data_IF_934152089179
#
_entry.id   IF_934152089179
#
_cell.length_a   1.000
_cell.length_b   1.000
_cell.length_c   1.000
_cell.angle_alpha   90.00
_cell.angle_beta   90.00
_cell.angle_gamma   90.00
#
_symmetry.space_group_name_H-M   'P 1'
#
loop_
_entity.id
_entity.type
_entity.pdbx_description
1 polymer ?
#
# COMPACT_ATOMS: atom_id res chain seq x y z
N UNK A 1 -2.09 10.65 -10.14
CA UNK A 1 -2.04 9.93 -9.00
C UNK A 1 -2.37 8.79 -8.89
N UNK A 2 -2.14 7.76 -8.63
CA UNK A 2 -2.60 6.03 -8.72
C UNK A 2 -2.19 5.22 -7.63
N UNK A 3 -3.42 4.70 -7.39
CA UNK A 3 -3.96 4.17 -6.26
C UNK A 3 -3.67 2.60 -6.50
N UNK A 4 -2.81 1.49 -5.74
CA UNK A 4 -2.59 0.22 -6.12
C UNK A 4 -3.17 -0.73 -4.62
N UNK A 5 -4.25 -0.86 -4.52
CA UNK A 5 -4.93 -2.26 -3.50
C UNK A 5 -4.93 -2.94 -4.08
N UNK A 6 -5.16 -4.09 -2.69
CA UNK A 6 -5.39 -5.59 -2.66
C UNK A 6 -5.14 -5.91 -0.91
N UNK A 7 -5.33 -7.37 -1.46
CA UNK A 7 -4.77 -8.66 -0.47
C UNK A 7 -3.66 -8.15 0.70
N UNK A 8 -3.10 -8.34 2.02
CA UNK A 8 -1.96 -8.23 2.56
C UNK A 8 -1.26 -9.23 1.50
N UNK A 9 0.03 -9.08 1.31
CA UNK A 9 0.96 -10.19 0.50
C UNK A 9 0.52 -10.15 -0.75
N UNK A 10 -0.51 -9.37 -1.73
CA UNK A 10 -1.05 -10.01 -2.61
C UNK A 10 0.01 -9.41 -4.11
N UNK A 11 1.22 -8.58 -4.00
CA UNK A 11 2.22 -8.25 -4.49
C UNK A 11 2.30 -6.67 -5.27
N UNK A 12 1.19 -5.96 -4.20
CA UNK A 12 1.34 -4.46 -4.41
C UNK A 12 2.59 -3.81 -4.35
N UNK A 13 3.18 -3.46 -3.72
CA UNK A 13 4.37 -3.49 -3.26
C UNK A 13 5.95 -3.63 -4.17
N UNK A 14 5.52 -4.78 -4.85
CA UNK A 14 6.75 -5.38 -6.06
C UNK A 14 6.49 -4.57 -7.32
N UNK A 15 4.93 -4.75 -7.38
CA UNK A 15 4.34 -3.64 -8.62
C UNK A 15 4.53 -2.27 -8.89
N UNK A 16 4.25 -1.94 -7.41
CA UNK A 16 3.88 -0.18 -7.71
C UNK A 16 6.16 -0.07 -7.72
N UNK A 17 6.83 -1.11 -7.19
CA UNK A 17 8.09 -0.59 -7.18
C UNK A 17 8.51 -0.99 -8.08
N UNK A 18 8.55 -1.89 -9.08
CA UNK A 18 8.37 -2.36 -10.48
C UNK A 18 8.55 -1.13 -11.46
N UNK A 19 7.27 -0.57 -11.32
CA UNK A 19 6.98 0.71 -12.21
C UNK A 19 8.03 1.88 -12.03
N UNK A 20 8.33 1.88 -10.49
CA UNK A 20 8.79 3.40 -10.62
C UNK A 20 10.37 3.38 -10.97
N UNK A 21 10.88 2.16 -11.07
CA UNK A 21 12.32 1.80 -11.44
C UNK A 21 11.84 1.70 -13.20
N UNK A 22 10.90 1.60 -13.87
CA UNK A 22 11.08 1.51 -15.10
C UNK A 22 10.56 2.46 -15.72
N UNK A 23 10.25 3.45 -14.91
CA UNK A 23 9.62 4.63 -15.52
C UNK A 23 10.85 6.13 -14.72
N UNK A 24 11.62 5.82 -14.08
CA UNK A 24 12.25 6.30 -13.24
C UNK A 24 11.94 6.94 -12.01
N UNK A 25 13.02 6.52 -10.76
CA UNK A 25 12.50 7.46 -9.87
C UNK A 25 11.78 8.36 -9.60
N UNK A 26 12.79 9.47 -10.20
CA UNK A 26 12.89 11.12 -10.39
C UNK A 26 11.48 11.24 -11.38
N UNK A 27 10.89 10.66 -11.62
CA UNK A 27 9.40 11.16 -12.30
C UNK A 27 8.55 10.05 -11.82
N UNK A 28 8.71 9.09 -11.32
CA UNK A 28 7.37 8.23 -10.01
C UNK A 28 7.99 7.98 -8.53
N UNK A 29 6.95 8.78 -7.90
CA UNK A 29 7.23 8.01 -6.14
C UNK A 29 6.44 7.04 -6.02
N UNK A 30 7.05 6.43 -4.89
CA UNK A 30 6.14 5.33 -4.17
C UNK A 30 6.14 5.61 -3.22
N UNK A 31 4.71 6.00 -2.56
CA UNK A 31 4.31 6.22 -0.98
C UNK A 31 3.72 4.67 -0.85
N UNK A 32 4.01 4.42 0.42
CA UNK A 32 3.47 3.42 0.95
C UNK A 32 2.34 3.74 2.21
N UNK A 33 1.46 3.06 1.91
CA UNK A 33 -0.21 3.67 3.10
C UNK A 33 0.62 2.99 4.17
N UNK A 34 1.63 1.78 4.74
CA UNK A 34 2.47 1.34 5.77
C UNK A 34 3.05 2.31 6.78
N UNK A 35 3.56 3.45 6.46
CA UNK A 35 4.58 4.70 7.01
C UNK A 35 3.11 5.29 7.68
N UNK A 36 2.25 5.26 7.59
CA UNK A 36 0.64 5.68 8.20
C UNK A 36 0.39 4.96 9.39
N UNK A 37 0.57 4.16 9.51
CA UNK A 37 0.04 3.22 10.42
C UNK A 37 0.29 3.95 11.75
N UNK A 38 -0.28 4.25 12.84
CA UNK A 38 -0.68 4.85 14.11
C UNK A 38 0.08 3.94 14.90
N UNK A 39 1.08 4.32 16.02
CA UNK A 39 1.94 3.31 16.94
C UNK A 39 0.33 3.15 17.66
N UNK A 40 0.73 1.97 18.49
CA UNK A 40 0.07 0.91 18.98
C UNK A 40 0.01 1.90 20.37
N UNK A 41 -1.35 1.69 21.17
CA UNK A 41 -1.78 2.70 22.24
C UNK A 41 -0.79 1.51 23.34
N UNK A 42 -0.01 2.70 24.27
CA UNK A 42 0.54 2.21 25.49
C UNK A 42 -0.14 0.58 26.12
N UNK A 43 0.40 -0.34 26.50
CA UNK A 43 -0.03 -1.46 27.30
C UNK A 43 -1.03 -2.30 26.60
N UNK A 44 -1.28 -2.24 25.24
CA UNK A 44 -2.03 -2.96 24.27
C UNK A 44 -1.07 -4.29 23.35
N UNK A 45 -1.81 -5.35 24.08
CA UNK A 45 -0.81 -6.01 22.90
C UNK A 45 -0.92 -5.77 21.68
N UNK A 46 -0.24 -6.00 21.09
CA UNK A 46 0.17 -6.26 19.22
C UNK A 46 -0.39 -7.49 18.65
N UNK A 47 -0.68 -8.74 19.30
CA UNK A 47 -1.41 -10.21 19.11
C UNK A 47 -2.77 -10.15 19.13
N UNK A 48 -3.20 -8.79 19.81
CA UNK A 48 -4.88 -8.85 20.16
C UNK A 48 -5.73 -6.74 19.08
N UNK A 49 -4.36 -6.44 18.66
CA UNK A 49 -4.33 -5.28 17.90
C UNK A 49 -4.83 -5.79 16.00
N UNK A 50 -5.58 -4.73 15.81
CA UNK A 50 -6.15 -5.32 14.47
C UNK A 50 -5.68 -4.19 13.84
N UNK A 51 -4.36 -4.75 13.26
CA UNK A 51 -3.96 -3.20 12.34
C UNK A 51 -4.54 -3.21 10.53
N UNK A 52 -5.48 -4.43 10.58
CA UNK A 52 -6.37 -4.41 9.16
C UNK A 52 -7.56 -3.32 9.16
N UNK A 53 -7.80 -2.77 10.42
CA UNK A 53 -8.62 -1.85 10.78
C UNK A 53 -8.59 -0.25 10.32
N UNK A 54 -9.31 0.06 9.39
CA UNK A 54 -8.75 1.41 9.11
C UNK A 54 -8.90 2.86 9.94
N UNK A 55 -9.11 2.25 11.37
CA UNK A 55 -8.85 3.15 12.73
C UNK A 55 -7.16 3.28 12.71
N UNK A 56 -6.37 2.05 12.34
CA UNK A 56 -5.15 1.78 12.32
C UNK A 56 -4.42 2.70 11.88
N UNK A 57 -4.80 3.39 10.76
CA UNK A 57 -4.23 4.22 9.93
C UNK A 57 -4.51 5.81 10.30
N UNK A 58 -3.40 6.29 9.91
CA UNK A 58 -3.68 8.32 9.90
C UNK A 58 -3.86 8.77 8.72
N UNK A 59 -5.06 8.67 8.05
CA UNK A 59 -5.65 9.54 6.56
C UNK A 59 -5.36 10.79 6.78
N UNK A 60 -5.14 11.15 7.91
CA UNK A 60 -5.19 12.65 8.21
C UNK A 60 -3.97 13.10 7.73
N UNK A 61 -2.88 12.76 8.10
CA UNK A 61 -1.03 12.78 7.94
C UNK A 61 -0.59 11.83 6.02
N UNK A 62 -1.80 11.41 5.86
CA UNK A 62 -1.80 10.51 4.71
C UNK A 62 -2.52 11.37 3.50
N UNK A 63 -3.10 12.20 3.35
CA UNK A 63 -3.82 13.71 2.49
C UNK A 63 -3.31 14.38 3.25
N UNK A 64 -2.58 14.78 3.83
CA UNK A 64 -1.34 16.03 4.15
C UNK A 64 -0.09 15.49 3.20
N UNK A 65 0.28 14.35 3.11
CA UNK A 65 1.41 14.70 2.49
C UNK A 65 0.86 13.93 0.97
N UNK A 66 -0.43 13.51 0.65
CA UNK A 66 -0.29 13.41 -1.01
C UNK A 66 -0.44 15.03 -1.50
N UNK A 67 -1.08 15.62 -0.62
CA UNK A 67 -1.12 16.81 -0.68
C UNK A 67 0.00 17.77 -1.35
N UNK A 68 0.86 17.43 -0.61
CA UNK A 68 2.18 18.19 -0.25
C UNK A 68 2.83 18.02 -1.74
N UNK A 69 3.31 16.20 -1.89
CA UNK A 69 3.55 15.55 -3.03
C UNK A 69 2.72 16.32 -4.15
N UNK A 70 2.20 15.98 -4.52
CA UNK A 70 0.46 16.81 -5.59
C UNK A 70 1.60 18.29 -5.61
N UNK A 71 1.64 19.26 -5.02
CA UNK A 71 1.74 20.59 -5.20
C UNK A 71 3.11 20.64 -5.31
N UNK A 72 4.42 19.65 -5.47
CA UNK A 72 5.45 19.70 -5.80
C UNK A 72 6.49 20.67 -4.18
N UNK A 73 5.64 20.18 -3.17
CA UNK A 73 5.95 21.14 -1.59
C UNK A 73 6.85 19.96 -1.18
N UNK A 74 7.45 20.11 0.29
CA UNK A 74 8.42 19.41 1.04
C UNK A 74 7.04 18.21 1.74
N UNK A 75 7.44 16.84 1.72
CA UNK A 75 6.58 16.35 2.57
C UNK A 75 7.35 15.12 3.70
N UNK A 76 6.55 15.49 4.61
CA UNK A 76 7.51 14.31 6.08
C UNK A 76 6.60 13.09 5.94
N UNK A 77 6.88 12.13 5.64
CA UNK A 77 6.59 11.11 5.47
C UNK A 77 6.69 10.30 7.04
N UNK A 78 5.93 9.91 7.50
CA UNK A 78 6.37 8.99 9.23
C UNK A 78 6.86 7.38 8.69
N UNK A 79 8.13 7.68 9.74
CA UNK A 79 8.77 6.23 9.39
C UNK A 79 8.21 5.44 10.48
N UNK A 80 7.55 4.11 9.85
CA UNK A 80 6.68 2.82 10.90
C UNK A 80 7.60 2.07 10.98
N UNK A 81 7.92 1.21 12.39
CA UNK A 81 8.63 0.25 12.34
C UNK A 81 7.64 -1.13 12.93
N UNK A 82 7.36 -1.83 12.02
CA UNK A 82 6.79 -3.60 12.24
C UNK A 82 7.17 -4.35 13.34
N UNK A 83 8.58 -3.91 13.74
CA UNK A 83 8.99 -4.92 14.91
C UNK A 83 8.59 -4.29 16.25
N UNK A 84 8.37 -3.17 16.69
CA UNK A 84 7.87 -2.09 17.65
C UNK A 84 6.54 -1.52 17.36
N UNK A 85 6.17 -2.10 16.59
CA UNK A 85 4.59 -1.01 16.13
C UNK A 85 4.95 0.38 16.42
N UNK A 86 5.17 0.85 16.18
CA UNK A 86 5.82 3.12 16.63
C UNK A 86 6.32 3.10 15.87
N UNK A 87 5.78 4.42 15.26
CA UNK A 87 6.32 5.32 14.53
C UNK A 87 7.71 5.98 15.38
N UNK A 88 9.24 5.74 14.56
CA UNK A 88 10.70 5.87 14.91
C UNK A 88 10.78 7.39 14.44
N UNK A 89 9.87 8.41 13.76
CA UNK A 89 10.50 9.38 13.34
C UNK A 89 9.86 10.15 11.85
N UNK A 90 10.71 10.70 11.04
CA UNK A 90 9.88 11.16 9.78
C UNK A 90 11.09 11.26 9.03
N UNK A 91 10.78 11.13 7.54
CA UNK A 91 11.40 11.20 6.56
C UNK A 91 11.02 12.71 5.96
N UNK A 92 12.01 13.11 5.11
CA UNK A 92 11.77 14.69 4.45
C UNK A 92 11.56 14.01 2.99
N UNK A 93 10.76 14.73 2.12
CA UNK A 93 10.67 13.89 0.74
C UNK A 93 10.55 15.59 -0.03
N UNK A 94 11.03 15.08 -1.07
CA UNK A 94 11.39 16.78 -2.08
C UNK A 94 11.09 15.47 -3.08
N UNK A 95 10.06 15.87 -3.58
CA UNK A 95 9.44 15.29 -4.48
C UNK A 95 8.99 16.15 -5.75
N UNK A 96 9.48 16.63 -6.95
CA UNK A 96 9.09 17.22 -7.97
C UNK A 96 8.37 15.78 -9.47
N UNK A 97 8.36 14.99 -9.33
CA UNK A 97 8.00 14.24 -10.22
C UNK A 97 6.20 14.08 -10.38
N UNK A 98 6.09 13.57 -11.92
CA UNK A 98 4.74 13.87 -12.24
C UNK A 98 4.01 12.49 -11.84
N UNK A 99 4.55 11.52 -11.58
CA UNK A 99 3.38 10.27 -10.71
C UNK A 99 3.90 9.89 -9.46
N UNK A 100 2.32 10.03 -8.37
CA UNK A 100 2.68 9.38 -6.80
C UNK A 100 1.87 8.16 -7.28
N UNK A 101 2.50 7.07 -6.77
CA UNK A 101 2.14 5.75 -6.42
C UNK A 101 1.46 5.50 -5.15
N UNK A 102 0.31 6.00 -5.06
CA UNK A 102 -0.42 5.30 -3.43
C UNK A 102 -0.17 3.94 -3.27
N UNK A 103 0.26 2.82 -2.51
CA UNK A 103 0.19 1.51 -2.52
C UNK A 103 -0.46 1.11 -1.26
N UNK A 104 -0.91 0.35 -0.71
CA UNK A 104 -1.57 -0.34 1.07
C UNK A 104 -2.87 -1.19 0.15
N UNK A 105 -3.60 -1.59 1.73
CA UNK A 105 -4.22 -2.41 1.90
C UNK A 105 -5.66 -1.81 1.68
N UNK A 106 -5.44 -0.66 2.89
CA UNK A 106 -6.66 0.08 2.89
C UNK A 106 -6.58 1.70 2.44
N UNK A 107 -5.99 1.78 1.01
CA UNK A 107 -6.20 3.31 0.18
C UNK A 107 -7.26 3.43 -0.15
N UNK A 108 -8.48 2.48 -0.54
CA UNK A 108 -9.66 2.81 -0.66
C UNK A 108 -10.85 2.61 0.29
N UNK A 109 -10.08 3.12 1.36
CA UNK A 109 -11.08 3.43 2.59
C UNK A 109 -11.19 4.84 2.95
N UNK A 110 -10.85 5.86 2.44
CA UNK A 110 -10.97 7.28 2.39
C UNK A 110 -11.67 7.98 1.42
N UNK A 111 -12.79 8.96 1.13
CA UNK A 111 -13.33 9.13 -0.15
C UNK A 111 -12.07 10.26 -0.52
N UNK A 112 -11.97 11.27 0.02
CA UNK A 112 -10.68 12.27 -0.36
C UNK A 112 -9.44 11.53 -1.19
N UNK A 113 -9.49 10.45 -0.52
CA UNK A 113 -7.94 9.61 -1.38
C UNK A 113 -8.74 9.35 -2.53
N UNK A 114 -9.71 8.62 -2.33
CA UNK A 114 -10.51 8.17 -3.66
C UNK A 114 -10.35 8.95 -5.05
N UNK A 115 -11.15 10.43 -4.46
CA UNK A 115 -11.76 11.51 -5.15
C UNK A 115 -9.91 12.02 -5.39
N UNK A 116 -8.77 12.00 -4.70
CA UNK A 116 -7.37 12.05 -5.91
C UNK A 116 -6.65 11.24 -6.74
N UNK A 117 -7.29 10.25 -6.92
CA UNK A 117 -6.53 9.09 -7.54
C UNK A 117 -7.34 9.30 -8.86
N UNK A 118 -6.42 9.00 -9.67
CA UNK A 118 -6.59 9.54 -11.20
C UNK A 118 -7.05 7.83 -12.06
N UNK A 119 -6.39 7.31 -11.31
CA UNK A 119 -6.30 5.82 -11.63
C UNK A 119 -6.49 4.57 -10.35
N UNK A 120 -7.21 3.89 -10.55
CA UNK A 120 -7.34 3.22 -9.01
C UNK A 120 -7.00 1.17 -9.47
N UNK A 121 -6.24 0.64 -8.96
CA UNK A 121 -5.80 -0.72 -9.20
C UNK A 121 -6.18 -1.55 -8.51
N UNK A 122 -6.49 -2.54 -8.43
CA UNK A 122 -7.10 -3.79 -7.65
C UNK A 122 -5.71 -5.08 -7.82
N UNK A 123 -4.87 -5.23 -7.17
CA UNK A 123 -4.01 -6.31 -7.29
C UNK A 123 -4.55 -7.78 -6.81
N UNK A 124 -5.29 -8.48 -7.74
CA UNK A 124 -5.90 -9.80 -6.97
C UNK A 124 -5.44 -11.10 -7.33
N UNK A 125 -5.33 -11.74 -5.62
CA UNK A 125 -4.18 -12.70 -5.87
C UNK A 125 -5.16 -13.69 -5.18
N UNK A 126 -5.15 -14.57 -4.76
CA UNK A 126 -6.00 -15.93 -3.97
C UNK A 126 -5.08 -16.25 -2.57
N UNK A 127 -6.24 -15.88 -2.24
CA UNK A 127 -5.98 -15.37 -0.69
C UNK A 127 -4.82 -16.42 0.30
N UNK A 128 -4.80 -18.03 -0.16
CA UNK A 128 -4.04 -19.15 -0.17
C UNK A 128 -2.74 -18.89 -0.45
N UNK A 129 -2.58 -18.21 -2.15
CA UNK A 129 -1.01 -17.64 -2.25
C UNK A 129 -0.48 -16.51 -1.60
N UNK A 130 -1.43 -15.57 -0.89
CA UNK A 130 -1.37 -14.11 -0.32
C UNK A 130 -0.68 -14.55 1.58
N UNK A 131 -1.69 -15.93 1.70
CA UNK A 131 -0.98 -16.30 3.24
C UNK A 131 0.41 -17.01 2.93
N UNK A 132 0.44 -17.97 2.20
CA UNK A 132 1.75 -18.16 2.07
C UNK A 132 2.77 -17.42 1.90
N UNK A 133 2.86 -15.91 0.84
CA UNK A 133 3.64 -15.52 0.68
C UNK A 133 4.02 -14.98 2.46
N UNK A 134 2.90 -13.83 2.92
CA UNK A 134 2.70 -13.17 4.21
C UNK A 134 3.40 -14.45 5.30
N UNK A 135 3.51 -15.43 5.29
CA UNK A 135 3.82 -16.37 6.61
C UNK A 135 5.40 -16.23 6.10
N UNK A 136 5.77 -16.29 4.95
CA UNK A 136 7.34 -16.00 4.13
C UNK A 136 7.84 -15.11 4.67
N UNK A 137 7.30 -14.12 4.53
CA UNK A 137 7.74 -12.36 4.70
C UNK A 137 7.63 -12.36 6.33
N UNK A 138 6.53 -12.84 7.12
CA UNK A 138 6.41 -12.45 8.64
C UNK A 138 7.21 -13.29 8.98
N UNK A 139 7.44 -14.67 9.06
CA UNK A 139 8.39 -14.87 9.72
C UNK A 139 10.35 -14.84 9.27
N UNK A 140 10.79 -14.50 8.04
CA UNK A 140 11.59 -14.35 7.01
C UNK A 140 12.26 -12.75 7.70
N UNK A 141 11.55 -11.77 7.68
CA UNK A 141 11.82 -10.25 7.72
C UNK A 141 11.56 -9.35 8.87
N UNK A 142 10.31 -9.81 9.67
CA UNK A 142 9.62 -9.43 10.68
C UNK A 142 9.75 -10.36 11.97
N UNK A 143 10.26 -11.69 11.93
CA UNK A 143 10.60 -11.63 13.22
C UNK A 143 9.94 -12.71 13.78
N UNK A 144 8.61 -13.37 13.26
CA UNK A 144 6.90 -13.53 13.88
C UNK A 144 7.23 -15.13 13.69
N UNK A 145 6.77 -15.63 14.76
CA UNK A 145 6.22 -16.87 14.71
C UNK A 145 5.19 -17.57 14.58
N UNK A 146 5.70 -18.69 13.07
CA UNK A 146 4.22 -19.19 12.51
C UNK A 146 2.40 -19.10 13.25
N UNK A 147 2.06 -19.61 14.53
CA UNK A 147 1.34 -19.44 15.34
C UNK A 147 0.80 -18.12 14.88
N UNK A 148 1.35 -17.37 15.80
CA UNK A 148 0.78 -15.75 15.75
C UNK A 148 0.79 -15.12 14.34
N UNK A 149 1.34 -15.38 13.44
CA UNK A 149 0.41 -15.38 12.17
C UNK A 149 -0.48 -15.74 11.81
N UNK A 150 -0.93 -17.14 11.64
CA UNK A 150 -1.29 -17.71 11.20
C UNK A 150 -2.79 -17.12 12.49
N UNK A 151 -2.74 -17.06 13.79
CA UNK A 151 -3.59 -16.23 14.97
C UNK A 151 -4.33 -14.87 14.09
N UNK A 152 -3.43 -14.07 14.21
CA UNK A 152 -4.15 -12.87 13.48
C UNK A 152 -4.65 -12.69 12.06
N UNK A 153 -3.80 -13.82 11.16
CA UNK A 153 -4.66 -13.70 9.64
C UNK A 153 -6.26 -14.13 9.77
N UNK A 154 -6.22 -15.29 10.90
CA UNK A 154 -7.61 -15.84 11.31
C UNK A 154 -8.73 -14.86 11.28
N UNK A 155 -7.69 -14.11 12.99
CA UNK A 155 -8.60 -13.27 13.58
C UNK A 155 -9.18 -11.82 13.02
N UNK A 156 -7.87 -11.26 12.51
CA UNK A 156 -8.38 -9.84 11.60
C UNK A 156 -7.96 -9.69 10.28
N UNK A 157 -6.74 -10.04 9.28
CA UNK A 157 -6.77 -9.96 8.19
C UNK A 157 -7.56 -10.48 7.09
N UNK A 158 -7.94 -12.04 7.49
CA UNK A 158 -8.57 -12.86 6.67
C UNK A 158 -10.54 -11.58 6.61
N UNK A 159 -10.79 -11.29 7.87
CA UNK A 159 -12.23 -10.71 7.93
C UNK A 159 -12.11 -9.60 7.26
N UNK A 160 -11.24 -8.82 7.75
CA UNK A 160 -10.75 -7.19 7.78
C UNK A 160 -10.72 -7.27 5.85
N UNK A 161 -10.20 -7.97 4.99
CA UNK A 161 -9.87 -8.29 3.93
C UNK A 161 -11.32 -8.46 3.07
N UNK A 162 -12.23 -9.17 4.02
CA UNK A 162 -13.92 -9.09 3.17
C UNK A 162 -14.31 -8.01 3.63
N UNK A 163 -14.39 -7.50 4.59
CA UNK A 163 -15.17 -6.19 5.06
C UNK A 163 -14.69 -4.95 4.15
N UNK A 164 -13.57 -4.69 4.16
CA UNK A 164 -12.59 -3.54 3.89
C UNK A 164 -11.85 -3.42 2.43
N UNK A 165 -11.49 -4.09 1.68
CA UNK A 165 -10.92 -4.54 0.58
C UNK A 165 -11.93 -4.99 -0.52
N UNK A 166 -12.17 -6.42 0.07
CA UNK A 166 -12.65 -7.01 -1.19
C UNK A 166 -13.66 -6.40 -2.13
N UNK A 167 -14.17 -5.45 -1.52
CA UNK A 167 -15.72 -4.76 -2.27
C UNK A 167 -15.07 -3.28 -3.07
N UNK A 168 -13.99 -3.48 -2.75
CA UNK A 168 -13.41 -1.94 -3.73
C UNK A 168 -12.79 -2.95 -5.14
N UNK A 169 -12.94 -3.66 -5.27
CA UNK A 169 -12.11 -4.83 -6.66
C UNK A 169 -13.15 -4.01 -8.05
N UNK A 170 -14.27 -4.50 -7.41
CA UNK A 170 -15.29 -3.51 -8.54
C UNK A 170 -15.89 -2.18 -8.72
N UNK A 171 -14.91 -1.61 -7.87
CA UNK A 171 -14.60 0.50 -7.97
C UNK A 171 -13.55 0.50 -8.81
N UNK A 172 -12.66 -0.64 -8.61
CA UNK A 172 -11.20 -0.17 -9.55
C UNK A 172 -10.96 -0.03 -11.03
N UNK A 173 -10.38 0.85 -11.48
CA UNK A 173 -10.50 1.25 -12.86
C UNK A 173 -9.56 -0.07 -13.53
N UNK A 174 -8.58 -0.62 -12.79
CA UNK A 174 -8.02 -1.73 -13.34
C UNK A 174 -7.83 -3.01 -12.42
N UNK A 175 -8.00 -4.31 -12.70
CA UNK A 175 -8.00 -5.47 -12.04
C UNK A 175 -6.40 -6.65 -12.54
N UNK A 176 -5.17 -6.28 -11.39
CA UNK A 176 -4.69 -7.08 -11.94
C UNK A 176 -3.99 -8.47 -11.75
N UNK A 177 -4.68 -9.86 -11.90
CA UNK A 177 -3.99 -11.16 -11.61
C UNK A 177 -2.99 -11.37 -11.34
N UNK A 178 -2.44 -11.32 -10.30
CA UNK A 178 -1.03 -11.79 -9.59
C UNK A 178 -0.58 -12.86 -8.79
N UNK A 179 -1.42 -14.24 -9.25
CA UNK A 179 -1.43 -15.43 -8.55
C UNK A 179 0.16 -16.19 -9.11
N UNK A 180 0.08 -15.32 -10.35
CA UNK A 180 1.36 -15.68 -11.54
C UNK A 180 2.11 -14.25 -11.98
N UNK A 181 3.28 -14.13 -11.96
CA UNK A 181 4.05 -13.34 -12.53
C UNK A 181 3.28 -12.52 -13.88
N UNK A 182 2.21 -11.81 -14.29
CA UNK A 182 1.79 -11.35 -15.04
C UNK A 182 2.21 -10.25 -15.70
N UNK A 183 3.61 -10.26 -16.38
CA UNK A 183 4.02 -9.22 -17.40
C UNK A 183 3.30 -8.17 -17.99
N UNK A 184 2.38 -9.33 -18.79
CA UNK A 184 1.32 -8.17 -20.14
C UNK A 184 0.59 -6.79 -19.04
N UNK A 185 -0.14 -7.47 -18.38
CA UNK A 185 -0.83 -6.62 -17.50
C UNK A 185 0.05 -5.67 -17.00
N UNK A 186 1.65 -6.06 -16.44
CA UNK A 186 2.45 -5.17 -16.01
C UNK A 186 3.14 -3.85 -17.14
N UNK A 187 3.32 -4.44 -18.11
CA UNK A 187 3.68 -3.43 -19.61
C UNK A 187 2.00 -2.78 -19.98
N UNK A 188 1.16 -3.15 -19.37
CA UNK A 188 -0.27 -2.44 -20.14
C UNK A 188 -0.11 -1.19 -18.94
N UNK A 189 0.11 -1.32 -17.90
CA UNK A 189 -0.07 -0.46 -16.54
C UNK A 189 1.61 0.60 -16.64
N UNK A 190 2.71 0.46 -16.81
CA UNK A 190 3.79 0.60 -17.42
C UNK A 190 3.50 1.58 -18.34
N UNK A 191 3.25 1.25 -19.17
CA UNK A 191 2.59 2.04 -20.47
C UNK A 191 2.24 3.24 -20.50
N UNK A 192 0.76 3.17 -19.61
CA UNK A 192 -0.19 4.21 -18.83
C UNK A 192 0.58 4.73 -18.22
N UNK A 193 1.46 4.71 -17.03
CA UNK A 193 2.18 5.36 -16.59
C UNK A 193 3.28 6.38 -17.10
N UNK A 194 4.06 5.95 -18.01
CA UNK A 194 5.24 6.30 -19.26
C UNK A 194 4.15 7.76 -19.55
N UNK A 195 3.00 6.97 -20.20
CA UNK A 195 2.33 8.17 -21.25
C UNK A 195 1.94 9.37 -20.74
N UNK A 196 1.80 9.02 -19.03
CA UNK A 196 1.24 10.06 -18.07
C UNK A 196 2.50 11.26 -17.98
N UNK A 197 2.98 10.57 -17.88
CA UNK A 197 4.66 10.98 -16.71
C UNK A 197 5.26 12.27 -18.19
N UNK A 198 5.12 11.28 -19.70
CA UNK A 198 5.59 11.89 -20.60
C UNK A 198 4.83 13.14 -20.99
N UNK A 199 3.58 13.57 -21.02
CA UNK A 199 2.85 14.56 -21.49
C UNK A 199 3.09 16.37 -20.15
N UNK A 200 3.62 16.04 -19.07
CA UNK A 200 4.02 17.35 -18.51
C UNK A 200 5.07 17.87 -18.86
N UNK A 201 5.98 18.05 -19.76
CA UNK A 201 6.66 18.80 -20.90
C UNK A 201 6.26 19.68 -21.00
#
# INVERSE_FOLDING_TARGET
MISITGASSSGKTTIANKIAEEVGKEKCYVLSQDNFYKSIPEGVDSSTYNFDDPKAIDFDALIKVLVALKTGTYAEIPNYCFNTHKRTGYTTIDFSGSCIILEGILTMCSISIIEMMDMKIFVDTDLDVCLMRRIKRDIGERGRDLNSVLLQYKQFVKPAYHKYISNFKHKCDLIIPNHIENECAFDVLKSYVVNKTSKVN
#
